data_IF_353635277808
#
_entry.id   IF_353635277808
#
_cell.length_a   1.000
_cell.length_b   1.000
_cell.length_c   1.000
_cell.angle_alpha   90.00
_cell.angle_beta   90.00
_cell.angle_gamma   90.00
#
_symmetry.space_group_name_H-M   'P 1'
#
loop_
_entity.id
_entity.type
_entity.pdbx_description
1 polymer ?
#
# COMPACT_ATOMS: atom_id res chain seq x y z
N UNK A 1 2.90 28.15 21.83
CA UNK A 1 4.45 27.63 22.54
C UNK A 1 4.68 26.94 22.94
N UNK A 2 6.11 25.93 22.07
CA UNK A 2 6.82 25.06 23.07
C UNK A 2 6.42 24.04 23.40
N UNK A 3 6.03 22.91 23.08
CA UNK A 3 6.30 21.47 23.56
C UNK A 3 6.64 20.97 22.53
N UNK A 4 7.94 21.08 21.85
CA UNK A 4 8.69 20.14 21.26
C UNK A 4 10.28 20.14 21.21
N UNK A 5 10.54 20.00 22.31
CA UNK A 5 12.33 19.89 22.69
C UNK A 5 12.90 18.49 22.34
N UNK A 6 13.98 18.62 21.13
CA UNK A 6 14.92 17.93 20.67
C UNK A 6 14.60 16.06 21.09
N UNK A 7 14.15 15.56 19.89
CA UNK A 7 14.55 14.17 19.86
C UNK A 7 16.25 13.98 20.39
N UNK A 8 16.19 12.80 21.16
CA UNK A 8 17.35 12.46 21.99
C UNK A 8 17.97 11.66 20.92
N UNK A 9 18.72 11.67 19.98
CA UNK A 9 19.31 10.99 18.71
C UNK A 9 19.94 9.59 19.23
N UNK A 10 20.11 9.48 20.70
CA UNK A 10 20.63 7.97 21.62
C UNK A 10 19.67 7.17 22.29
N UNK A 11 18.66 7.44 22.27
CA UNK A 11 17.74 6.62 22.83
C UNK A 11 17.73 5.65 21.96
N UNK A 12 18.33 4.19 23.19
CA UNK A 12 18.09 3.00 22.46
C UNK A 12 16.86 2.60 23.11
N UNK A 13 16.75 1.60 22.01
CA UNK A 13 15.23 0.32 21.53
C UNK A 13 14.98 0.52 23.66
N UNK A 14 13.76 0.27 24.28
CA UNK A 14 13.44 0.09 25.85
C UNK A 14 13.61 -1.69 25.61
N UNK A 15 14.42 -2.69 25.98
CA UNK A 15 14.27 -4.08 26.11
C UNK A 15 12.81 -4.31 26.53
N UNK A 16 12.59 -5.69 25.20
CA UNK A 16 11.32 -5.86 25.72
C UNK A 16 11.02 -6.64 26.92
N UNK A 17 10.17 -6.17 27.75
CA UNK A 17 9.71 -6.53 29.14
C UNK A 17 9.86 -8.23 28.96
N UNK A 18 10.18 -8.63 29.65
CA UNK A 18 10.26 -10.56 29.85
C UNK A 18 8.69 -10.59 30.85
N UNK A 19 7.87 -11.02 30.15
CA UNK A 19 6.35 -11.50 30.65
C UNK A 19 7.09 -12.94 31.72
N UNK A 20 6.58 -12.88 32.37
CA UNK A 20 6.64 -14.14 33.18
C UNK A 20 6.09 -15.00 31.98
N UNK A 21 6.53 -16.67 31.91
CA UNK A 21 5.99 -17.22 30.76
C UNK A 21 4.48 -17.61 31.44
N UNK A 22 4.74 -17.56 32.43
CA UNK A 22 3.28 -18.21 33.27
C UNK A 22 1.67 -17.26 33.06
N UNK A 23 2.41 -15.58 32.74
CA UNK A 23 1.00 -14.95 31.95
C UNK A 23 0.75 -15.03 30.90
N UNK A 24 1.93 -15.31 30.42
CA UNK A 24 1.76 -15.35 28.88
C UNK A 24 1.16 -16.48 28.20
N UNK A 25 1.02 -17.49 28.97
CA UNK A 25 0.67 -19.19 28.59
C UNK A 25 -1.08 -18.94 29.21
N UNK A 26 -1.06 -18.24 30.10
CA UNK A 26 -2.59 -18.09 30.86
C UNK A 26 -3.25 -17.54 29.53
N UNK A 27 -2.36 -16.45 28.95
CA UNK A 27 -3.49 -15.50 28.17
C UNK A 27 -3.73 -16.09 26.89
N UNK A 28 -2.47 -16.77 26.25
CA UNK A 28 -2.56 -17.70 25.13
C UNK A 28 -3.94 -18.43 25.31
N UNK A 29 -4.15 -19.32 26.42
CA UNK A 29 -5.26 -20.30 26.39
C UNK A 29 -6.36 -19.57 26.82
N UNK A 30 -6.79 -18.62 27.17
CA UNK A 30 -7.66 -17.54 27.55
C UNK A 30 -8.21 -17.49 26.18
N UNK A 31 -7.12 -16.97 25.24
CA UNK A 31 -7.42 -16.44 23.89
C UNK A 31 -7.72 -17.95 22.39
N UNK A 32 -7.33 -19.00 22.98
CA UNK A 32 -7.65 -19.83 22.28
C UNK A 32 -8.95 -20.41 22.54
N UNK A 33 -9.70 -20.53 23.66
CA UNK A 33 -10.79 -21.04 24.33
C UNK A 33 -12.09 -20.30 23.46
N UNK A 34 -11.55 -19.07 23.25
CA UNK A 34 -12.49 -17.51 22.57
C UNK A 34 -12.24 -17.60 21.33
N UNK A 35 -11.56 -18.04 20.52
CA UNK A 35 -11.07 -17.88 18.45
C UNK A 35 -11.20 -18.79 18.25
N UNK A 36 -12.11 -19.48 18.59
CA UNK A 36 -12.39 -21.36 17.91
C UNK A 36 -13.21 -21.43 16.64
N UNK A 37 -13.65 -20.66 15.83
CA UNK A 37 -14.47 -20.74 14.48
C UNK A 37 -13.64 -19.94 13.46
N UNK A 38 -12.83 -19.37 13.65
CA UNK A 38 -12.30 -18.45 12.41
C UNK A 38 -11.01 -19.01 11.26
N UNK A 39 -10.63 -19.94 12.24
CA UNK A 39 -9.48 -20.57 11.22
C UNK A 39 -9.91 -21.44 10.06
N UNK A 40 -11.05 -21.84 9.81
CA UNK A 40 -11.90 -22.72 8.68
C UNK A 40 -11.61 -22.03 7.46
N UNK A 41 -11.32 -20.54 7.58
CA UNK A 41 -11.37 -19.64 5.99
C UNK A 41 -10.01 -19.76 5.38
N UNK A 42 -9.25 -20.12 6.22
CA UNK A 42 -7.33 -19.28 5.82
C UNK A 42 -6.62 -20.42 5.27
N UNK A 43 -7.39 -21.91 6.32
CA UNK A 43 -6.65 -23.28 6.02
C UNK A 43 -6.66 -24.03 4.18
N UNK A 44 -7.97 -22.97 3.88
CA UNK A 44 -7.74 -23.84 2.18
C UNK A 44 -6.59 -22.77 1.19
N UNK A 45 -5.85 -22.29 1.99
CA UNK A 45 -4.80 -21.32 0.49
C UNK A 45 -3.75 -22.09 0.92
N UNK A 46 -3.68 -22.78 1.22
CA UNK A 46 -2.54 -23.78 0.75
C UNK A 46 -2.54 -24.01 -0.63
N UNK A 47 -2.41 -22.86 -1.34
CA UNK A 47 -1.76 -23.14 -2.61
C UNK A 47 -0.56 -23.56 -2.77
N UNK A 48 0.22 -25.48 -2.66
CA UNK A 48 1.33 -25.46 -3.23
C UNK A 48 2.11 -24.67 -4.30
N UNK A 49 3.05 -23.77 -4.28
CA UNK A 49 3.43 -23.57 -5.13
C UNK A 49 4.77 -23.86 -5.61
N UNK A 50 4.83 -24.79 -6.67
CA UNK A 50 6.11 -24.74 -6.80
C UNK A 50 7.08 -23.20 -7.58
N UNK A 51 7.81 -22.66 -7.64
CA UNK A 51 7.78 -21.71 -8.07
C UNK A 51 9.42 -21.76 -8.31
N UNK A 52 9.60 -21.82 -9.48
CA UNK A 52 11.51 -22.10 -9.69
C UNK A 52 11.94 -21.25 -9.84
N UNK A 53 11.25 -19.77 -9.79
CA UNK A 53 11.97 -18.45 -9.43
C UNK A 53 10.81 -17.26 -8.69
N UNK A 54 11.02 -17.07 -7.63
CA UNK A 54 10.48 -16.06 -6.90
C UNK A 54 10.00 -14.96 -7.71
N UNK A 55 8.37 -14.66 -8.35
CA UNK A 55 8.07 -13.28 -8.90
C UNK A 55 8.42 -12.40 -7.90
N UNK A 56 9.25 -11.11 -8.99
CA UNK A 56 9.63 -9.67 -8.27
C UNK A 56 8.03 -9.14 -8.09
N UNK A 57 8.18 -8.10 -7.15
CA UNK A 57 6.93 -7.32 -7.23
C UNK A 57 7.54 -6.05 -6.83
N UNK A 58 7.64 -4.51 -7.46
CA UNK A 58 7.54 -3.68 -6.97
C UNK A 58 6.04 -2.84 -6.51
N UNK A 59 5.69 -2.63 -4.73
CA UNK A 59 4.50 -1.43 -4.85
C UNK A 59 5.41 -0.19 -4.48
N UNK A 60 4.34 0.86 -5.30
CA UNK A 60 4.53 2.19 -5.93
C UNK A 60 3.51 2.99 -5.47
N UNK A 61 3.75 4.18 -4.45
CA UNK A 61 2.75 4.98 -4.19
C UNK A 61 3.17 6.48 -4.74
N UNK A 62 2.66 7.44 -5.56
CA UNK A 62 3.03 8.26 -6.27
C UNK A 62 2.53 9.59 -5.70
N UNK A 63 3.19 11.04 -5.50
CA UNK A 63 2.54 12.16 -5.18
C UNK A 63 1.02 12.28 -6.14
N UNK A 64 0.41 13.06 -5.74
CA UNK A 64 0.33 13.40 -4.26
C UNK A 64 -0.49 12.56 -3.00
N UNK A 65 0.13 12.55 -1.86
CA UNK A 65 -0.50 11.67 -1.23
C UNK A 65 0.22 12.67 0.28
N UNK A 66 -0.69 12.85 1.72
CA UNK A 66 0.17 13.51 3.02
C UNK A 66 1.26 12.43 3.52
N UNK A 67 2.23 13.50 3.02
CA UNK A 67 3.60 12.69 3.58
C UNK A 67 4.04 12.63 5.33
N UNK A 68 3.00 12.40 6.05
CA UNK A 68 3.02 12.87 7.58
C UNK A 68 3.64 11.13 8.05
N UNK A 69 3.10 10.23 7.31
CA UNK A 69 3.87 8.99 7.89
C UNK A 69 4.01 7.64 6.65
N UNK A 70 4.39 6.67 6.72
CA UNK A 70 4.66 5.55 5.55
C UNK A 70 3.16 5.40 5.59
N UNK A 71 3.21 5.01 3.92
CA UNK A 71 2.12 4.43 3.31
C UNK A 71 1.69 2.56 3.69
N UNK A 72 0.76 2.85 4.74
CA UNK A 72 0.14 1.79 5.47
C UNK A 72 -0.27 0.45 4.89
N UNK A 73 -1.37 1.10 3.75
CA UNK A 73 -1.54 0.35 2.61
C UNK A 73 -0.35 -0.41 1.72
N UNK A 74 -0.07 0.51 1.98
CA UNK A 74 1.59 -0.63 0.69
C UNK A 74 2.34 -0.90 1.81
N UNK A 75 2.93 -1.26 2.68
CA UNK A 75 3.33 -2.03 3.81
C UNK A 75 2.30 -3.10 4.17
N UNK A 76 1.33 -3.32 4.52
CA UNK A 76 0.10 -4.27 4.09
C UNK A 76 -0.08 -5.43 3.39
N UNK A 77 -0.11 -4.74 1.83
CA UNK A 77 0.30 -5.38 0.81
C UNK A 77 1.55 -5.97 0.36
N UNK A 78 2.97 -4.89 0.94
CA UNK A 78 4.12 -5.89 0.82
C UNK A 78 4.19 -6.95 2.07
N UNK A 79 3.81 -6.76 3.37
CA UNK A 79 3.64 -8.06 4.11
C UNK A 79 2.76 -9.33 3.80
N UNK A 80 1.43 -8.58 3.14
CA UNK A 80 1.00 -10.41 2.32
C UNK A 80 1.61 -10.98 0.77
N UNK A 81 2.14 -10.22 0.64
CA UNK A 81 3.24 -10.81 -0.78
C UNK A 81 4.14 -11.48 -0.36
N UNK A 82 5.43 -10.96 0.86
CA UNK A 82 6.62 -11.59 1.37
C UNK A 82 5.82 -13.03 2.15
N UNK A 83 4.95 -12.55 2.59
CA UNK A 83 4.24 -13.95 3.70
C UNK A 83 4.22 -14.63 2.45
N UNK A 84 3.87 -14.47 1.32
CA UNK A 84 3.13 -15.79 0.26
C UNK A 84 4.61 -15.88 -0.41
N UNK A 85 5.41 -15.67 -0.25
CA UNK A 85 6.96 -16.16 -0.91
C UNK A 85 7.72 -15.12 -2.08
N UNK A 86 7.01 -13.87 -2.32
CA UNK A 86 6.93 -12.91 -3.41
C UNK A 86 8.42 -12.26 -3.33
N UNK A 87 9.14 -11.93 -3.83
CA UNK A 87 10.42 -10.83 -3.78
C UNK A 87 9.46 -9.46 -3.72
N UNK A 88 9.59 -8.65 -2.90
CA UNK A 88 9.00 -7.66 -2.86
C UNK A 88 9.86 -6.65 -2.42
N UNK A 89 9.26 -5.17 -3.17
CA UNK A 89 10.23 -3.85 -3.04
C UNK A 89 8.90 -2.75 -2.95
N UNK A 90 9.14 -1.94 -1.98
CA UNK A 90 8.03 -0.88 -1.57
C UNK A 90 8.94 0.41 -2.51
N UNK A 91 8.25 1.66 -2.80
CA UNK A 91 8.55 2.63 -3.17
C UNK A 91 7.49 3.69 -3.00
N UNK A 92 8.13 4.61 -1.97
CA UNK A 92 7.28 5.79 -1.70
C UNK A 92 7.77 6.88 -2.48
N UNK A 93 7.18 7.14 -3.86
CA UNK A 93 8.07 8.39 -4.38
C UNK A 93 7.03 9.26 -3.94
N UNK A 94 6.52 9.51 -3.15
CA UNK A 94 5.47 10.54 -2.72
C UNK A 94 6.51 11.46 -2.07
N UNK A 95 6.89 10.62 -0.50
CA UNK A 95 8.07 11.30 0.46
C UNK A 95 8.80 11.84 -0.46
N UNK A 96 9.47 10.80 -1.27
CA UNK A 96 10.87 11.40 -2.02
C UNK A 96 10.69 12.40 -2.87
N UNK A 97 9.60 12.69 -3.22
CA UNK A 97 9.20 14.12 -4.09
C UNK A 97 8.66 15.97 -2.96
N UNK A 98 8.17 15.04 -1.96
CA UNK A 98 8.10 15.61 -0.87
C UNK A 98 9.50 16.67 -0.23
N UNK A 99 10.57 15.44 -0.05
CA UNK A 99 11.72 15.45 0.76
C UNK A 99 12.25 16.17 -0.37
N UNK A 100 12.26 16.50 -1.79
CA UNK A 100 12.88 16.66 -2.92
C UNK A 100 12.48 18.28 -3.19
N UNK A 101 10.68 18.47 -3.00
CA UNK A 101 10.05 19.93 -2.72
C UNK A 101 10.67 20.81 -2.05
N UNK A 102 11.19 20.24 -0.41
CA UNK A 102 11.12 20.87 0.64
C UNK A 102 12.50 21.48 0.34
N UNK A 103 13.48 20.25 -0.18
CA UNK A 103 15.03 21.11 -0.24
C UNK A 103 15.47 21.42 -1.62
N UNK A 104 14.58 21.34 -2.97
CA UNK A 104 15.15 22.08 -3.82
C UNK A 104 14.28 23.51 -4.14
N UNK A 105 15.01 24.38 -4.88
CA UNK A 105 14.08 25.02 -5.06
C UNK A 105 13.12 25.25 -6.50
N UNK A 106 11.54 24.41 -6.07
CA UNK A 106 10.77 24.50 -7.32
C UNK A 106 10.09 26.22 -7.51
N UNK A 107 10.65 26.55 -8.66
CA UNK A 107 10.10 27.58 -9.16
C UNK A 107 8.64 28.28 -9.02
N UNK A 108 7.73 27.45 -8.17
CA UNK A 108 6.12 28.13 -7.59
C UNK A 108 5.92 28.86 -6.48
N UNK A 109 4.68 29.54 -6.45
CA UNK A 109 4.39 30.25 -5.29
C UNK A 109 3.02 29.32 -4.48
N UNK A 110 3.75 28.39 -4.68
CA UNK A 110 2.26 27.28 -4.06
C UNK A 110 2.78 26.19 -3.22
N UNK A 111 2.26 25.76 -2.32
CA UNK A 111 2.85 24.36 -1.73
C UNK A 111 1.69 22.78 -2.52
N UNK A 112 2.66 22.18 -3.36
CA UNK A 112 2.00 21.09 -3.98
C UNK A 112 1.92 20.46 -2.78
N UNK A 113 1.73 20.18 -1.69
CA UNK A 113 1.46 19.20 -0.64
C UNK A 113 0.43 20.25 0.35
N UNK A 114 -0.56 20.89 -0.52
CA UNK A 114 -1.25 21.66 0.61
C UNK A 114 -2.89 21.27 -0.13
N UNK A 115 -3.86 20.32 0.86
CA UNK A 115 -4.70 19.74 0.41
C UNK A 115 -6.10 20.86 -0.46
N UNK A 116 -5.58 22.13 -0.40
CA UNK A 116 -6.59 22.73 -0.52
C UNK A 116 -6.01 23.10 -2.25
N UNK A 117 -4.82 22.98 -2.68
CA UNK A 117 -4.26 22.85 -3.82
C UNK A 117 -3.83 21.47 -4.46
N UNK A 118 -4.76 20.44 -4.43
CA UNK A 118 -4.28 19.20 -4.43
C UNK A 118 -5.31 19.35 -6.56
N UNK A 119 -5.99 20.06 -6.92
CA UNK A 119 -5.88 20.03 -8.12
C UNK A 119 -4.83 20.62 -9.27
N UNK A 120 -3.61 20.55 -8.53
CA UNK A 120 -2.36 21.17 -9.54
C UNK A 120 -1.71 19.60 -9.79
N UNK A 121 -2.71 18.46 -9.24
CA UNK A 121 -1.86 16.82 -9.60
C UNK A 121 -3.40 16.69 -10.61
N UNK A 122 -4.39 17.01 -10.94
CA UNK A 122 -4.75 16.94 -12.39
C UNK A 122 -3.95 16.80 -13.49
N UNK A 123 -4.50 15.82 -14.25
CA UNK A 123 -3.82 15.79 -15.57
C UNK A 123 -3.76 16.90 -16.46
N UNK A 124 -4.35 17.58 -16.34
CA UNK A 124 -4.87 19.05 -17.29
C UNK A 124 -3.07 20.24 -16.40
N UNK A 125 -3.33 20.11 -15.24
CA UNK A 125 -2.57 20.97 -14.40
C UNK A 125 -1.07 20.39 -13.75
N UNK A 126 -1.26 18.86 -13.80
CA UNK A 126 0.25 18.56 -13.56
C UNK A 126 1.08 18.61 -14.64
N UNK A 127 0.87 18.67 -15.84
CA UNK A 127 1.92 18.37 -17.10
C UNK A 127 2.34 20.37 -17.20
N UNK A 128 1.50 20.89 -17.02
CA UNK A 128 2.19 22.30 -16.62
C UNK A 128 2.79 22.63 -15.68
N UNK A 129 2.09 22.26 -14.02
CA UNK A 129 2.56 23.01 -13.17
C UNK A 129 3.92 21.99 -12.12
N UNK A 130 3.58 21.15 -12.44
CA UNK A 130 4.40 19.73 -11.64
C UNK A 130 5.25 19.67 -12.00
N UNK A 131 5.21 18.68 -13.34
CA UNK A 131 5.72 17.39 -13.86
C UNK A 131 7.50 18.03 -14.08
N UNK A 132 7.47 19.11 -14.59
CA UNK A 132 9.17 19.70 -15.09
C UNK A 132 9.68 19.88 -13.94
N UNK A 133 9.63 19.70 -12.78
CA UNK A 133 10.12 19.84 -11.25
C UNK A 133 10.24 18.12 -10.76
N UNK A 134 9.54 17.31 -11.16
CA UNK A 134 9.18 15.99 -10.79
C UNK A 134 9.90 14.92 -11.77
N UNK A 135 9.68 15.20 -12.78
CA UNK A 135 10.45 14.22 -14.03
C UNK A 135 11.64 13.98 -13.54
N UNK A 136 12.79 14.23 -13.10
CA UNK A 136 14.10 14.14 -12.88
C UNK A 136 14.11 12.56 -11.53
N UNK A 137 12.93 13.48 -10.66
CA UNK A 137 13.29 12.24 -9.76
C UNK A 137 12.30 10.68 -10.17
N UNK A 138 11.07 10.92 -11.02
CA UNK A 138 10.45 10.24 -11.60
C UNK A 138 11.13 9.28 -12.15
N UNK A 139 12.40 9.56 -13.36
CA UNK A 139 13.54 9.10 -14.06
C UNK A 139 14.33 8.06 -13.58
N UNK A 140 14.50 8.69 -12.12
CA UNK A 140 15.84 8.31 -11.01
C UNK A 140 15.31 6.91 -10.71
N UNK A 141 14.00 7.65 -10.24
CA UNK A 141 12.72 5.92 -9.96
C UNK A 141 12.65 4.78 -10.88
N UNK A 142 12.28 5.30 -11.75
CA UNK A 142 11.80 4.44 -13.07
C UNK A 142 13.17 3.35 -13.37
N UNK A 143 14.56 4.02 -13.06
CA UNK A 143 15.81 3.42 -13.08
C UNK A 143 16.47 2.10 -12.14
N UNK A 144 15.44 3.32 -10.50
CA UNK A 144 15.84 1.87 -9.23
C UNK A 144 14.54 0.76 -9.51
N UNK A 145 13.79 0.87 -10.23
CA UNK A 145 12.92 -0.16 -10.30
C UNK A 145 13.48 -1.20 -11.47
N UNK A 146 14.04 -1.00 -12.89
CA UNK A 146 14.40 -1.70 -13.61
C UNK A 146 15.37 -2.61 -12.97
N UNK A 147 16.53 -1.77 -12.32
CA UNK A 147 17.69 -2.61 -12.06
C UNK A 147 17.05 -3.23 -10.25
N UNK A 148 15.88 -3.31 -9.99
CA UNK A 148 15.05 -4.73 -9.23
C UNK A 148 14.86 -5.22 -10.25
N UNK A 149 14.53 -5.86 -11.48
CA UNK A 149 14.18 -5.95 -12.28
C UNK A 149 12.63 -6.68 -12.22
N UNK A 150 11.73 -6.40 -11.79
CA UNK A 150 10.55 -6.75 -11.45
C UNK A 150 9.97 -7.29 -12.25
N UNK A 151 8.49 -8.73 -11.98
CA UNK A 151 8.05 -9.08 -13.07
C UNK A 151 6.37 -7.90 -13.38
N UNK A 152 5.96 -7.54 -11.73
CA UNK A 152 5.14 -6.72 -11.72
C UNK A 152 5.14 -5.93 -10.86
N UNK A 153 5.00 -4.71 -11.57
CA UNK A 153 4.68 -3.23 -10.73
C UNK A 153 3.05 -2.73 -9.85
N UNK A 154 2.71 -2.74 -9.16
CA UNK A 154 1.85 -2.26 -8.34
C UNK A 154 1.88 -0.92 -8.25
N UNK A 155 0.58 -0.02 -8.38
CA UNK A 155 0.56 1.22 -8.38
C UNK A 155 -0.50 1.73 -7.24
N UNK A 156 -0.94 2.48 -6.03
CA UNK A 156 -1.68 2.45 -5.12
C UNK A 156 -2.31 3.90 -5.75
N UNK A 157 -3.53 3.96 -5.99
CA UNK A 157 -4.02 5.09 -7.33
C UNK A 157 -5.20 5.71 -6.28
N UNK A 158 -5.01 7.12 -6.15
CA UNK A 158 -6.02 8.23 -5.48
C UNK A 158 -6.22 9.16 -7.08
N UNK A 159 -7.36 9.60 -6.39
CA UNK A 159 -7.75 10.63 -8.01
C UNK A 159 -6.67 11.55 -7.79
N UNK A 160 -6.09 12.08 -7.11
CA UNK A 160 -5.06 13.29 -7.21
C UNK A 160 -3.42 12.84 -7.78
N UNK A 161 -3.30 10.77 -7.66
CA UNK A 161 -1.69 10.77 -7.73
C UNK A 161 -1.87 10.11 -9.62
N UNK A 162 -3.49 10.33 -9.96
CA UNK A 162 -3.44 9.37 -11.74
C UNK A 162 -2.57 9.95 -12.51
N UNK A 163 -2.34 11.10 -12.93
CA UNK A 163 -1.26 11.53 -13.52
C UNK A 163 0.14 11.03 -13.59
N UNK A 164 1.23 11.38 -12.67
CA UNK A 164 1.63 10.80 -12.12
C UNK A 164 2.28 9.19 -12.24
N UNK A 165 1.76 8.48 -11.65
CA UNK A 165 0.94 7.28 -12.04
C UNK A 165 0.79 6.92 -13.52
N UNK A 166 0.02 7.49 -14.57
CA UNK A 166 -0.40 7.16 -15.58
C UNK A 166 1.35 7.68 -16.44
N UNK A 167 1.88 8.44 -16.54
CA UNK A 167 3.24 8.72 -16.67
C UNK A 167 4.20 7.71 -16.47
N UNK A 168 4.25 7.40 -15.42
CA UNK A 168 5.70 6.27 -14.60
C UNK A 168 5.30 4.73 -15.22
N UNK A 169 3.84 4.40 -15.87
CA UNK A 169 3.41 3.11 -15.62
C UNK A 169 3.63 3.18 -17.39
N UNK A 170 3.60 4.00 -18.42
CA UNK A 170 3.98 4.40 -19.68
C UNK A 170 5.59 4.17 -19.42
N UNK A 171 6.37 4.76 -19.08
CA UNK A 171 7.76 4.58 -18.94
C UNK A 171 8.54 3.10 -18.87
N UNK A 172 7.47 2.69 -17.59
CA UNK A 172 8.23 1.55 -17.19
C UNK A 172 8.04 0.23 -18.83
N UNK A 173 6.53 0.25 -19.42
CA UNK A 173 6.05 -0.79 -20.24
C UNK A 173 7.38 -0.34 -21.47
N UNK A 174 7.60 1.17 -21.53
CA UNK A 174 8.29 1.53 -22.98
C UNK A 174 9.86 0.40 -22.59
N UNK A 175 10.24 0.80 -21.64
CA UNK A 175 11.65 0.00 -21.00
C UNK A 175 11.55 -1.32 -20.46
N UNK A 176 10.41 -1.91 -20.15
CA UNK A 176 10.34 -3.01 -19.36
C UNK A 176 9.21 -3.88 -20.21
N UNK A 177 8.88 -3.90 -21.81
CA UNK A 177 7.97 -4.60 -22.48
C UNK A 177 6.95 -6.02 -21.62
N UNK A 178 7.48 -6.48 -20.78
CA UNK A 178 6.93 -7.78 -20.58
C UNK A 178 6.46 -7.48 -19.05
N UNK A 179 6.87 -6.60 -18.39
CA UNK A 179 6.68 -5.78 -16.83
C UNK A 179 4.87 -5.95 -17.35
N UNK A 180 4.13 -6.67 -15.88
CA UNK A 180 2.70 -6.51 -15.42
C UNK A 180 1.97 -5.54 -14.89
N UNK A 181 1.42 -4.56 -15.21
CA UNK A 181 1.01 -3.21 -14.43
C UNK A 181 0.49 -3.33 -14.30
N UNK A 182 0.04 -3.07 -12.62
CA UNK A 182 -1.18 -3.51 -11.89
C UNK A 182 -1.59 -2.05 -10.99
N UNK A 183 -2.97 -1.78 -11.22
CA UNK A 183 -3.40 -0.62 -10.29
C UNK A 183 -4.29 -1.16 -9.17
N UNK A 184 -4.11 -0.36 -8.04
CA UNK A 184 -5.70 -0.58 -7.02
C UNK A 184 -5.76 0.74 -6.33
N UNK A 185 -6.58 0.62 -5.02
CA UNK A 185 -6.86 1.88 -4.65
C UNK A 185 -8.15 2.76 -4.58
N UNK A 186 -8.66 3.10 -4.12
CA UNK A 186 -9.82 3.58 -3.87
C UNK A 186 -10.39 4.58 -5.12
N UNK A 187 -9.44 4.87 -5.97
CA UNK A 187 -10.01 5.73 -7.04
C UNK A 187 -10.18 4.85 -8.39
N UNK A 188 -9.88 3.48 -8.54
CA UNK A 188 -10.32 2.12 -9.27
C UNK A 188 -11.79 1.98 -9.48
N UNK A 189 -12.48 2.60 -8.36
CA UNK A 189 -13.97 2.12 -8.17
C UNK A 189 -14.53 3.31 -9.04
N UNK A 190 -13.61 4.45 -8.86
CA UNK A 190 -14.53 6.30 -9.61
C UNK A 190 -14.80 5.71 -10.83
N UNK A 191 -15.85 6.70 -11.08
CA UNK A 191 -16.29 7.09 -12.66
C UNK A 191 -15.30 7.64 -13.59
N UNK A 192 -14.02 8.07 -13.12
CA UNK A 192 -12.98 8.93 -13.60
C UNK A 192 -12.39 7.67 -14.02
N UNK A 193 -11.90 6.75 -13.42
CA UNK A 193 -11.03 5.69 -13.38
C UNK A 193 -11.75 4.70 -14.93
N UNK A 194 -11.81 4.83 -16.21
CA UNK A 194 -12.31 3.95 -16.59
C UNK A 194 -10.65 3.01 -17.59
N UNK A 195 -10.96 1.67 -17.16
CA UNK A 195 -9.81 1.08 -17.50
C UNK A 195 -9.08 1.41 -18.57
N UNK A 196 -7.63 1.81 -18.29
CA UNK A 196 -7.20 2.14 -19.62
C UNK A 196 -6.04 0.73 -19.67
N UNK A 197 -6.04 0.70 -21.19
CA UNK A 197 -4.90 -0.03 -21.47
C UNK A 197 -3.17 -0.46 -21.11
N UNK A 198 -3.33 0.92 -20.79
CA UNK A 198 -1.67 1.14 -19.60
C UNK A 198 -1.78 -0.10 -18.46
N UNK A 199 -2.77 -0.34 -18.14
CA UNK A 199 -2.85 -1.50 -17.04
C UNK A 199 -3.46 -2.48 -17.31
N UNK A 200 -2.59 -3.60 -17.14
CA UNK A 200 -2.85 -5.11 -17.19
C UNK A 200 -3.79 -5.56 -15.87
N UNK A 201 -3.45 -5.09 -15.04
CA UNK A 201 -4.55 -5.73 -13.93
C UNK A 201 -5.51 -4.41 -13.03
N UNK A 202 -6.26 -4.49 -13.08
CA UNK A 202 -7.13 -3.19 -12.16
C UNK A 202 -7.68 -3.99 -10.91
N UNK A 203 -7.41 -3.94 -9.55
CA UNK A 203 -7.63 -4.20 -8.29
C UNK A 203 -8.52 -3.71 -7.39
N UNK A 204 -10.10 -3.72 -7.33
CA UNK A 204 -11.11 -3.10 -6.81
C UNK A 204 -11.42 -4.01 -5.52
N UNK A 205 -11.60 -3.07 -4.72
CA UNK A 205 -11.64 -3.76 -3.22
C UNK A 205 -10.52 -3.95 -2.44
N UNK A 206 -10.35 -4.75 -0.88
CA UNK A 206 -9.44 -4.15 -0.08
C UNK A 206 -7.96 -5.52 -1.08
N UNK A 207 -7.11 -4.88 -0.61
CA UNK A 207 -5.92 -5.21 -2.07
C UNK A 207 -5.45 -7.07 -1.60
N UNK A 208 -5.18 -7.30 -0.25
CA UNK A 208 -4.28 -7.95 -0.01
C UNK A 208 -4.61 -9.55 -0.75
N UNK A 209 -5.96 -9.85 -0.48
CA UNK A 209 -6.39 -11.04 -1.73
C UNK A 209 -6.24 -11.02 -2.60
N UNK A 210 -6.81 -9.90 -3.51
CA UNK A 210 -6.78 -9.44 -4.93
C UNK A 210 -5.16 -9.92 -5.31
N UNK A 211 -4.17 -8.92 -4.59
CA UNK A 211 -3.07 -8.75 -4.92
C UNK A 211 -2.52 -10.45 -5.25
N UNK A 212 -2.50 -11.30 -3.59
CA UNK A 212 -2.36 -12.19 -4.19
C UNK A 212 -2.76 -13.56 -5.58
N UNK A 213 -4.55 -13.31 -5.61
CA UNK A 213 -4.76 -13.96 -6.81
C UNK A 213 -4.28 -13.47 -8.39
N UNK A 214 -3.55 -12.32 -8.27
CA UNK A 214 -3.61 -11.41 -9.42
C UNK A 214 -2.11 -12.28 -9.81
N UNK A 215 -1.27 -11.96 -8.40
CA UNK A 215 0.52 -13.01 -8.69
C UNK A 215 -0.03 -14.11 -8.89
N UNK A 216 -0.37 -15.01 -8.22
CA UNK A 216 -0.96 -16.55 -8.60
C UNK A 216 -1.36 -16.57 -10.26
N UNK A 217 -1.99 -15.76 -10.68
CA UNK A 217 -2.61 -16.22 -12.16
C UNK A 217 -1.31 -15.47 -13.24
N UNK A 218 -0.56 -14.61 -12.57
CA UNK A 218 0.31 -14.35 -13.47
C UNK A 218 1.46 -15.25 -13.67
N UNK A 219 1.46 -16.26 -12.53
CA UNK A 219 2.54 -16.88 -12.67
C UNK A 219 2.38 -18.74 -13.20
N UNK A 220 0.82 -18.70 -12.77
CA UNK A 220 0.17 -19.85 -13.55
C UNK A 220 -0.52 -19.91 -14.63
N UNK A 221 -0.38 -18.33 -15.52
CA UNK A 221 -1.08 -18.30 -16.82
C UNK A 221 -2.25 -18.79 -16.74
N UNK A 222 -2.98 -19.04 -15.41
CA UNK A 222 -4.51 -19.25 -15.75
C UNK A 222 -5.28 -18.17 -15.68
N UNK A 223 -6.22 -17.85 -16.50
CA UNK A 223 -7.08 -16.69 -16.90
C UNK A 223 -8.06 -16.84 -15.49
N UNK A 224 -7.45 -15.01 -14.95
CA UNK A 224 -9.28 -14.77 -14.24
C UNK A 224 -9.95 -14.20 -14.85
N UNK A 225 -11.57 -14.54 -14.57
CA UNK A 225 -12.43 -14.10 -15.22
C UNK A 225 -12.07 -12.95 -16.12
N UNK A 226 -12.16 -12.79 -17.36
CA UNK A 226 -12.02 -11.54 -18.23
C UNK A 226 -13.56 -11.52 -18.44
N UNK A 227 -13.60 -9.89 -18.76
CA UNK A 227 -14.64 -9.54 -19.94
C UNK A 227 -14.05 -8.78 -20.64
N UNK A 228 -14.66 -9.63 -22.17
CA UNK A 228 -14.16 -9.21 -23.39
C UNK A 228 -14.31 -7.77 -23.56
N UNK A 229 -15.42 -7.06 -23.17
CA UNK A 229 -15.23 -6.08 -23.53
C UNK A 229 -14.41 -4.56 -22.39
N UNK A 230 -13.60 -5.49 -21.64
CA UNK A 230 -12.60 -4.87 -20.97
C UNK A 230 -11.40 -4.64 -21.03
N UNK A 231 -10.31 -3.57 -21.79
CA UNK A 231 -9.14 -4.12 -21.95
C UNK A 231 -8.36 -4.31 -20.93
N UNK A 232 -8.65 -4.28 -19.71
CA UNK A 232 -8.24 -4.88 -18.43
C UNK A 232 -8.42 -5.40 -17.56
N UNK A 233 -7.72 -6.66 -17.09
CA UNK A 233 -8.18 -7.38 -16.13
C UNK A 233 -8.87 -7.12 -15.04
N UNK A 234 -9.96 -7.16 -14.55
CA UNK A 234 -10.28 -6.62 -13.05
C UNK A 234 -10.41 -7.84 -12.41
N UNK A 235 -10.20 -7.37 -11.45
CA UNK A 235 -10.05 -8.46 -10.47
C UNK A 235 -11.08 -7.76 -8.72
N UNK A 236 -11.72 -8.74 -8.38
CA UNK A 236 -12.96 -8.12 -7.72
C UNK A 236 -12.72 -8.61 -6.18
N UNK A 237 -12.84 -8.23 -5.25
CA UNK A 237 -13.29 -8.53 -3.73
C UNK A 237 -14.70 -9.57 -3.79
N UNK A 238 -14.94 -10.28 -4.09
CA UNK A 238 -16.46 -11.05 -3.72
C UNK A 238 -17.11 -9.96 -2.19
N UNK A 239 -18.36 -9.63 -2.69
CA UNK A 239 -18.82 -8.82 -1.88
C UNK A 239 -19.35 -9.59 0.14
N UNK A 240 -19.56 -10.87 -0.33
CA UNK A 240 -19.31 -11.52 1.02
C UNK A 240 -18.21 -12.60 1.44
N UNK A 241 -17.39 -12.04 1.29
CA UNK A 241 -15.64 -12.45 1.77
C UNK A 241 -14.93 -11.10 1.98
N UNK A 242 -15.63 -10.74 2.97
CA UNK A 242 -14.57 -9.49 4.09
C UNK A 242 -13.76 -10.05 4.84
N UNK A 243 -12.52 -9.93 4.95
CA UNK A 243 -11.17 -10.41 5.85
C UNK A 243 -11.78 -9.82 7.20
N UNK A 244 -11.48 -11.06 8.37
CA UNK A 244 -11.16 -10.66 9.37
C UNK A 244 -10.05 -9.90 10.03
N UNK A 245 -9.96 -8.90 9.88
CA UNK A 245 -8.83 -7.52 10.13
C UNK A 245 -7.85 -8.21 11.09
N UNK A 246 -8.07 -9.00 11.91
CA UNK A 246 -7.21 -9.28 13.39
C UNK A 246 -6.07 -10.59 12.70
N UNK A 247 -6.64 -11.27 11.49
CA UNK A 247 -5.58 -12.37 10.68
C UNK A 247 -4.89 -12.18 9.80
N UNK A 248 -4.53 -10.18 9.24
CA UNK A 248 -4.37 -9.90 8.19
C UNK A 248 -2.54 -9.50 8.40
N UNK A 249 -1.88 -9.65 8.22
CA UNK A 249 -0.20 -9.59 8.50
C UNK A 249 0.09 -8.37 8.74
N UNK A 250 0.65 -8.57 9.74
CA UNK A 250 1.40 -7.08 10.47
C UNK A 250 1.82 -5.98 8.94
N UNK A 251 2.37 -4.67 9.62
CA UNK A 251 2.54 -4.34 7.76
C UNK A 251 4.52 -4.04 8.30
N UNK A 252 4.75 -4.45 7.55
CA UNK A 252 6.15 -4.22 6.49
C UNK A 252 6.67 -2.67 6.21
N UNK A 253 7.44 -2.30 7.00
CA UNK A 253 7.44 -0.96 6.62
C UNK A 253 9.34 -1.19 6.47
N UNK A 254 10.10 -2.09 6.40
CA UNK A 254 11.41 -2.28 5.70
C UNK A 254 12.02 -1.32 4.93
N UNK A 255 11.18 -1.22 3.46
CA UNK A 255 11.40 -0.16 2.48
C UNK A 255 11.18 1.33 2.97
N UNK A 256 10.91 1.29 3.99
CA UNK A 256 10.77 3.05 3.85
C UNK A 256 11.77 3.65 5.04
N UNK A 257 12.15 4.82 4.72
CA UNK A 257 13.30 6.08 5.45
C UNK A 257 12.17 6.41 6.21
N UNK A 258 11.75 6.34 7.66
CA UNK A 258 11.22 6.93 8.50
C UNK A 258 11.37 8.40 8.50
N UNK A 259 12.74 8.88 8.41
CA UNK A 259 13.28 10.26 8.84
C UNK A 259 12.77 11.32 7.43
N UNK A 260 12.51 10.67 6.37
CA UNK A 260 11.54 11.51 5.51
C UNK A 260 10.56 12.19 5.68
N UNK A 261 9.63 11.53 6.83
CA UNK A 261 7.98 11.69 6.77
C UNK A 261 8.03 12.80 8.07
N UNK A 262 7.16 13.76 7.56
CA UNK A 262 6.42 15.03 8.68
C UNK A 262 6.95 14.33 10.52
N UNK A 263 6.72 13.48 10.24
CA UNK A 263 6.57 12.62 11.99
C UNK A 263 7.27 11.13 11.85
N UNK A 264 8.91 11.28 11.94
CA UNK A 264 9.47 10.31 11.90
C UNK A 264 9.43 9.35 12.70
N UNK A 265 9.63 9.47 13.61
CA UNK A 265 8.74 8.60 15.33
C UNK A 265 7.30 8.43 15.02
N UNK A 266 6.42 8.53 14.00
CA UNK A 266 5.29 7.94 14.00
C UNK A 266 4.89 6.61 12.81
N UNK A 267 4.20 5.78 13.08
CA UNK A 267 3.66 5.11 12.22
C UNK A 267 2.21 4.84 12.04
N UNK A 268 1.34 4.41 11.25
CA UNK A 268 -0.21 4.30 10.95
C UNK A 268 -0.68 3.00 11.45
N UNK A 269 -2.09 2.87 12.67
CA UNK A 269 -2.19 1.46 13.02
C UNK A 269 -3.63 1.23 12.38
N UNK A 270 -3.98 0.29 12.18
CA UNK A 270 -5.51 -0.27 11.09
C UNK A 270 -6.42 -0.67 12.80
N UNK A 271 -7.04 0.16 13.34
CA UNK A 271 -8.14 -0.55 14.25
C UNK A 271 -9.46 -1.12 13.65
N UNK A 272 -9.72 -0.41 12.61
CA UNK A 272 -10.99 -0.39 11.86
C UNK A 272 -10.82 -0.47 10.47
N UNK A 273 -11.78 -1.30 9.71
CA UNK A 273 -11.61 -0.45 8.14
C UNK A 273 -13.34 -0.46 8.05
N UNK A 274 -13.91 0.34 7.30
CA UNK A 274 -14.92 1.16 6.86
C UNK A 274 -15.80 1.41 8.17
N UNK A 275 -17.02 2.30 7.43
CA UNK A 275 -17.53 3.11 8.41
C UNK A 275 -19.12 2.94 8.28
N UNK A 276 -19.75 2.76 9.83
CA UNK A 276 -21.27 3.30 10.01
C UNK A 276 -22.10 3.78 9.46
N UNK A 277 -21.70 5.22 8.90
CA UNK A 277 -21.91 5.97 8.86
C UNK A 277 -22.58 5.64 7.63
N UNK A 278 -23.37 6.86 6.56
CA UNK A 278 -24.06 6.17 5.12
C UNK A 278 -23.72 8.08 4.65
N UNK A 279 -22.89 8.77 4.90
CA UNK A 279 -23.01 10.11 3.86
C UNK A 279 -22.75 9.96 2.55
N UNK A 280 -23.58 10.49 1.81
CA UNK A 280 -23.83 10.55 0.43
C UNK A 280 -22.95 10.93 -0.47
N UNK A 281 -22.04 11.83 -0.08
CA UNK A 281 -20.44 11.87 -0.90
C UNK A 281 -19.05 11.22 -0.26
N UNK A 282 -19.81 10.46 0.69
CA UNK A 282 -18.50 9.38 1.06
C UNK A 282 -18.25 8.01 0.30
N UNK A 283 -17.13 7.36 -1.02
CA UNK A 283 -17.42 6.72 -1.22
C UNK A 283 -16.97 5.54 -0.02
N UNK A 284 -16.33 5.47 0.75
CA UNK A 284 -16.07 4.35 1.73
C UNK A 284 -17.15 3.70 1.77
N UNK A 285 -18.37 4.45 2.15
CA UNK A 285 -19.32 3.74 2.74
C UNK A 285 -19.82 2.67 1.93
N UNK A 286 -19.87 3.20 0.54
CA UNK A 286 -20.26 2.05 -0.40
C UNK A 286 -19.40 1.00 -0.49
N UNK A 287 -18.19 1.31 -0.52
CA UNK A 287 -16.95 0.16 -0.74
C UNK A 287 -17.25 -0.68 0.58
N UNK A 288 -16.94 -0.67 1.54
CA UNK A 288 -16.78 -1.35 2.68
C UNK A 288 -17.50 -1.23 4.18
N UNK A 289 -17.77 -2.42 4.36
CA UNK A 289 -18.69 -2.73 5.80
C UNK A 289 -17.78 -2.28 6.86
N UNK A 290 -18.09 -1.80 7.84
CA UNK A 290 -17.46 -1.59 8.55
C UNK A 290 -16.99 -2.61 9.64
N UNK A 291 -16.03 -2.99 10.02
CA UNK A 291 -14.72 -4.06 10.93
C UNK A 291 -14.17 -3.54 11.72
N UNK A 292 -13.95 -4.21 13.25
CA UNK A 292 -13.23 -4.01 14.01
C UNK A 292 -12.05 -5.09 13.99
N UNK A 293 -10.90 -4.59 14.67
CA UNK A 293 -9.54 -5.48 15.06
C UNK A 293 -10.05 -5.78 16.26
N UNK A 294 -9.16 -7.18 16.94
CA UNK A 294 -9.70 -7.44 18.04
C UNK A 294 -8.62 -6.90 18.59
N UNK A 295 -8.40 -6.23 19.86
CA UNK A 295 -7.92 -5.45 20.88
C UNK A 295 -6.33 -6.38 21.11
N UNK A 296 -6.02 -7.84 20.97
CA UNK A 296 -4.84 -8.31 21.04
C UNK A 296 -3.89 -8.17 19.34
N UNK A 297 -4.89 -8.48 18.63
CA UNK A 297 -3.77 -8.13 17.31
C UNK A 297 -3.48 -6.30 17.21
N UNK A 298 -4.54 -5.65 17.86
CA UNK A 298 -4.00 -4.50 17.58
C UNK A 298 -3.56 -3.96 18.39
N UNK A 299 -3.08 -4.36 19.50
CA UNK A 299 -1.53 -4.77 20.74
C UNK A 299 -0.54 -5.15 19.91
N UNK A 300 -0.79 -5.99 18.89
CA UNK A 300 0.47 -6.90 18.53
C UNK A 300 0.78 -5.93 16.98
N UNK A 301 0.32 -5.31 16.73
CA UNK A 301 0.56 -4.34 15.84
C UNK A 301 1.37 -3.22 15.96
N UNK A 302 0.98 -2.72 16.89
CA UNK A 302 1.52 -1.04 18.13
C UNK A 302 2.82 -1.84 18.78
N UNK A 303 2.85 -3.09 19.01
CA UNK A 303 4.09 -3.59 19.45
C UNK A 303 4.92 -3.39 18.43
N UNK A 304 4.98 -4.32 17.15
CA UNK A 304 5.47 -4.78 15.99
C UNK A 304 6.29 -3.69 15.32
N UNK A 305 5.24 -2.47 14.98
CA UNK A 305 5.83 -0.89 14.97
C UNK A 305 6.80 -0.48 15.63
N UNK A 306 6.49 -0.39 17.18
CA UNK A 306 7.43 0.18 18.00
C UNK A 306 8.77 -0.68 18.19
N UNK A 307 8.81 -2.22 18.32
CA UNK A 307 10.02 -2.73 18.10
C UNK A 307 10.81 -3.13 16.83
N UNK A 308 10.14 -2.84 15.53
CA UNK A 308 10.83 -3.26 14.43
C UNK A 308 11.34 -1.53 13.53
N UNK A 309 10.33 -0.75 13.61
CA UNK A 309 11.05 0.79 13.48
C UNK A 309 10.68 1.47 14.75
#
# INVERSE_FOLDING_TARGET
MGFFEQSDKNRKAPERPTFSEDKHTATLAAIAKYSKPVQKGLDNLEIEYKVNRRTKVCLCLLPEWDPSFPPYNTAKLASAAKRAGYDVKSFDINVDAWDKFKNDNWNIDFDPWDPLRDWHWLEEHYYKDIHEHLEPLLQQKIQEIIDFAPDVVGFTLYYCNMAPTKYMAMELKKRLPNVTIMVGGPSTHSSYFKGDDLFDYVVNGEGEQPLLVALASIENKKGIQYNEQEKSKIIRQPENQRYNLSTLPLPDYSDFDFSKYKFPNGALCEISRGCIAKCTFCEETHFWKYRQRNAFSTVEEIEHMYYEH
#
